data_IF_615447081597
#
_entry.id   IF_615447081597
#
_cell.length_a   1.000
_cell.length_b   1.000
_cell.length_c   1.000
_cell.angle_alpha   90.00
_cell.angle_beta   90.00
_cell.angle_gamma   90.00
#
_symmetry.space_group_name_H-M   'P 1'
#
loop_
_entity.id
_entity.type
_entity.pdbx_description
1 polymer ?
#
# COMPACT_ATOMS: atom_id res chain seq x y z
N UNK A 1 44.17 4.78 -8.26
CA UNK A 1 43.25 4.30 -9.86
C UNK A 1 42.61 3.16 -9.65
N UNK A 2 41.78 2.82 -8.43
CA UNK A 2 40.55 2.02 -8.74
C UNK A 2 39.40 1.95 -7.78
N UNK A 3 39.02 3.34 -7.54
CA UNK A 3 38.03 3.66 -6.76
C UNK A 3 36.75 4.76 -7.33
N UNK A 4 37.06 4.76 -8.72
CA UNK A 4 36.62 6.00 -9.29
C UNK A 4 35.70 5.18 -10.71
N UNK A 5 35.20 3.68 -10.74
CA UNK A 5 34.78 3.01 -11.28
C UNK A 5 33.76 1.53 -11.21
N UNK A 6 33.39 2.33 -10.23
CA UNK A 6 31.47 1.76 -9.97
C UNK A 6 30.61 2.45 -9.57
N UNK A 7 30.56 4.07 -10.65
CA UNK A 7 29.38 4.25 -10.72
C UNK A 7 28.59 4.05 -11.96
N UNK A 8 28.18 2.28 -11.46
CA UNK A 8 27.29 1.51 -11.98
C UNK A 8 26.05 2.15 -11.88
N UNK A 9 25.20 2.58 -12.68
CA UNK A 9 23.86 3.20 -12.00
C UNK A 9 23.16 2.27 -10.94
N UNK A 10 23.60 2.65 -10.01
CA UNK A 10 22.74 2.18 -8.25
C UNK A 10 21.54 2.66 -8.58
N UNK A 11 20.26 2.38 -8.59
CA UNK A 11 19.05 2.98 -7.93
C UNK A 11 19.43 3.31 -7.01
N UNK A 12 18.77 5.00 -6.33
CA UNK A 12 19.27 5.71 -5.42
C UNK A 12 18.33 4.79 -3.74
N UNK A 13 17.87 3.99 -4.24
CA UNK A 13 16.82 3.78 -2.90
C UNK A 13 17.90 2.30 -2.43
N UNK A 14 19.01 1.51 -3.59
CA UNK A 14 19.39 0.65 -2.97
C UNK A 14 20.42 1.24 -1.94
N UNK A 15 21.36 2.61 -2.91
CA UNK A 15 22.18 3.43 -1.91
C UNK A 15 21.50 3.84 -0.25
N UNK A 16 20.34 3.87 -0.48
CA UNK A 16 19.43 4.49 1.04
C UNK A 16 19.34 2.91 1.65
N UNK A 17 19.17 1.70 1.60
CA UNK A 17 18.89 0.72 2.17
C UNK A 17 20.52 -0.06 2.01
N UNK A 18 21.81 0.18 1.68
CA UNK A 18 23.26 -0.16 1.96
C UNK A 18 23.91 0.10 2.68
N UNK A 19 23.75 1.22 3.47
CA UNK A 19 24.42 2.18 3.95
C UNK A 19 24.32 1.76 5.46
N UNK A 20 25.74 1.80 6.45
CA UNK A 20 25.43 1.01 7.69
C UNK A 20 25.93 2.06 8.78
N UNK A 21 24.87 3.14 9.58
CA UNK A 21 23.58 2.60 9.80
C UNK A 21 22.67 2.78 8.35
N UNK A 22 21.82 2.22 7.81
CA UNK A 22 21.13 2.37 6.47
C UNK A 22 19.82 3.97 6.68
N UNK A 23 19.90 4.90 5.99
CA UNK A 23 19.52 5.90 6.21
C UNK A 23 17.89 5.91 5.59
N UNK A 24 17.42 4.67 5.31
CA UNK A 24 16.00 4.03 5.10
C UNK A 24 15.66 3.68 6.86
N UNK A 25 16.18 3.88 7.65
CA UNK A 25 15.54 3.10 8.97
C UNK A 25 15.16 4.20 9.36
N UNK A 26 15.43 5.53 9.21
CA UNK A 26 14.82 7.46 9.84
C UNK A 26 13.37 7.14 9.14
N UNK A 27 13.20 6.67 7.85
CA UNK A 27 12.12 7.04 7.23
C UNK A 27 11.10 6.18 6.99
N UNK A 28 11.66 4.91 7.50
CA UNK A 28 10.36 3.54 8.00
C UNK A 28 9.93 4.25 9.18
N UNK A 29 10.96 4.73 10.63
CA UNK A 29 10.37 5.03 11.87
C UNK A 29 9.84 5.93 11.97
N UNK A 30 10.08 7.23 11.35
CA UNK A 30 9.22 8.47 10.66
C UNK A 30 7.91 8.06 10.41
N UNK A 31 7.87 6.91 9.37
CA UNK A 31 6.16 6.47 8.82
C UNK A 31 5.71 5.55 9.01
N UNK A 32 6.13 5.22 10.25
CA UNK A 32 4.91 4.46 11.61
C UNK A 32 4.84 4.90 13.05
N UNK A 33 5.40 5.98 13.06
CA UNK A 33 5.89 7.08 14.44
C UNK A 33 4.67 7.85 14.07
N UNK A 34 3.91 7.86 15.17
CA UNK A 34 2.32 8.56 15.11
C UNK A 34 2.38 9.92 16.28
N UNK A 35 3.98 10.29 16.72
CA UNK A 35 3.92 11.54 17.43
C UNK A 35 3.59 12.83 16.78
N UNK A 36 3.73 12.75 15.19
CA UNK A 36 4.44 13.75 14.29
C UNK A 36 3.05 13.84 13.01
N UNK A 37 2.09 14.56 12.71
CA UNK A 37 1.22 14.05 11.20
C UNK A 37 2.68 14.09 10.16
N UNK A 38 2.75 15.48 10.41
CA UNK A 38 3.98 15.69 9.23
C UNK A 38 5.17 15.20 8.35
N UNK A 39 5.76 14.63 10.18
CA UNK A 39 6.45 13.76 10.01
C UNK A 39 6.12 12.48 9.62
N UNK A 40 5.01 11.98 10.02
CA UNK A 40 4.71 10.82 9.48
C UNK A 40 4.42 10.62 7.88
N UNK A 41 3.71 11.60 7.56
CA UNK A 41 3.24 11.59 6.00
C UNK A 41 4.56 11.47 5.22
N UNK A 42 5.50 12.70 5.24
CA UNK A 42 6.82 13.13 4.84
C UNK A 42 7.36 11.13 4.85
N UNK A 43 7.41 10.38 5.76
CA UNK A 43 7.73 8.82 6.36
C UNK A 43 7.19 8.35 4.84
N UNK A 44 5.69 8.27 5.19
CA UNK A 44 5.20 7.35 4.34
C UNK A 44 5.45 7.50 2.49
N UNK A 45 5.35 9.09 2.55
CA UNK A 45 5.64 9.16 0.93
C UNK A 45 7.05 8.97 0.60
N UNK A 46 8.08 9.11 1.31
CA UNK A 46 9.65 8.43 1.23
C UNK A 46 9.61 6.87 1.15
N UNK A 47 9.11 6.32 1.91
CA UNK A 47 9.19 4.75 2.32
C UNK A 47 8.19 4.55 0.52
N UNK A 48 6.84 5.00 0.19
CA UNK A 48 6.59 4.96 -1.21
C UNK A 48 7.73 4.89 -2.37
N UNK A 49 8.62 5.67 -2.06
CA UNK A 49 9.55 6.04 -3.46
C UNK A 49 10.76 5.34 -3.14
N UNK A 50 10.78 5.20 -1.56
CA UNK A 50 12.21 3.69 -1.62
C UNK A 50 11.84 2.51 -2.06
N UNK A 51 10.61 2.09 -2.03
CA UNK A 51 9.31 0.62 -2.30
C UNK A 51 9.60 0.36 -3.70
N UNK A 52 9.29 1.75 -4.59
CA UNK A 52 9.13 1.41 -6.11
C UNK A 52 8.19 2.01 -6.70
N UNK A 53 7.03 2.75 -5.81
CA UNK A 53 6.13 3.16 -6.35
C UNK A 53 6.08 3.87 -7.39
N UNK A 54 7.19 4.81 -8.09
CA UNK A 54 7.43 5.59 -9.38
C UNK A 54 8.12 5.22 -10.05
N UNK A 55 8.37 3.93 -9.93
CA UNK A 55 9.45 2.80 -10.74
C UNK A 55 8.39 2.31 -11.67
N UNK A 56 8.72 1.92 -13.08
CA UNK A 56 8.69 1.41 -14.17
C UNK A 56 8.42 -0.68 -13.59
N UNK A 57 7.26 -1.15 -14.12
CA UNK A 57 7.50 -2.60 -13.51
C UNK A 57 8.16 -3.71 -13.52
N UNK A 58 9.10 -3.20 -14.27
CA UNK A 58 10.13 -4.29 -14.46
C UNK A 58 11.27 -3.66 -13.49
N UNK A 59 11.26 -2.56 -12.87
CA UNK A 59 11.85 -1.85 -12.03
C UNK A 59 11.98 -1.92 -10.56
N UNK A 60 10.82 -2.03 -9.63
CA UNK A 60 10.19 -2.18 -8.65
C UNK A 60 11.18 -3.10 -7.29
N UNK A 61 11.51 -3.91 -8.05
CA UNK A 61 12.57 -4.85 -7.00
C UNK A 61 13.85 -4.46 -7.49
N UNK A 62 14.26 -3.99 -6.21
CA UNK A 62 15.78 -3.51 -5.83
C UNK A 62 16.76 -4.85 -6.22
N UNK A 63 18.19 -4.64 -5.65
CA UNK A 63 19.04 -5.94 -5.43
C UNK A 63 18.62 -7.00 -4.44
N UNK A 64 19.16 -7.93 -4.05
CA UNK A 64 19.04 -8.80 -2.89
C UNK A 64 19.17 -8.28 -1.68
N UNK A 65 20.19 -7.67 -1.52
CA UNK A 65 20.82 -7.11 0.24
C UNK A 65 19.71 -5.70 0.02
N UNK A 66 19.66 -4.92 -0.93
CA UNK A 66 19.09 -3.93 -0.43
C UNK A 66 17.24 -4.21 -0.42
N UNK A 67 16.95 -5.40 -0.89
CA UNK A 67 14.81 -5.69 -0.47
C UNK A 67 15.22 -6.39 0.60
N UNK A 68 16.55 -7.47 0.94
CA UNK A 68 16.33 -8.08 2.37
C UNK A 68 16.44 -6.90 3.58
N UNK A 69 17.59 -6.04 3.28
CA UNK A 69 17.71 -4.70 4.85
C UNK A 69 16.40 -4.28 4.83
N UNK A 70 15.35 -3.78 3.72
CA UNK A 70 14.09 -3.12 3.61
C UNK A 70 12.91 -3.96 4.56
N UNK A 71 12.99 -5.75 4.00
CA UNK A 71 12.52 -6.42 5.03
C UNK A 71 12.85 -6.03 6.44
N UNK A 72 14.12 -6.35 6.61
CA UNK A 72 14.68 -6.37 8.06
C UNK A 72 14.02 -5.15 9.16
N UNK A 73 14.09 -3.82 8.42
CA UNK A 73 13.61 -3.04 8.72
C UNK A 73 12.66 -2.66 9.39
N UNK A 74 11.54 -3.21 8.05
CA UNK A 74 10.13 -2.61 8.02
C UNK A 74 9.77 -3.78 9.71
N UNK A 75 10.13 -4.97 9.60
CA UNK A 75 9.92 -6.22 10.54
C UNK A 75 10.34 -5.65 12.16
N UNK A 76 11.91 -4.97 12.02
CA UNK A 76 12.58 -4.52 13.31
C UNK A 76 11.45 -3.31 13.46
N UNK A 77 10.72 -2.40 13.02
CA UNK A 77 10.05 -1.54 13.25
C UNK A 77 8.54 -1.97 13.75
N UNK A 78 8.61 -3.10 13.12
CA UNK A 78 6.92 -3.11 14.14
C UNK A 78 7.43 -3.90 15.12
N UNK A 79 8.72 -4.75 14.77
CA UNK A 79 8.51 -5.31 16.70
C UNK A 79 8.85 -4.78 18.03
N UNK A 80 9.56 -3.31 17.81
CA UNK A 80 9.59 -2.26 18.81
C UNK A 80 8.57 -1.55 18.63
N UNK A 81 7.53 -1.51 17.72
CA UNK A 81 5.97 -0.92 18.08
C UNK A 81 5.31 -2.01 19.05
N UNK A 82 3.96 -1.01 19.25
CA UNK A 82 2.71 -1.46 20.26
C UNK A 82 2.41 -2.91 18.73
N UNK A 83 2.28 -2.57 17.42
CA UNK A 83 1.60 -3.50 16.46
C UNK A 83 2.02 -4.51 16.28
N UNK A 84 3.56 -4.90 16.42
CA UNK A 84 4.41 -6.50 16.56
C UNK A 84 4.83 -6.67 15.45
N UNK A 85 3.68 -6.53 14.53
CA UNK A 85 3.91 -7.13 13.09
C UNK A 85 3.83 -6.08 11.80
N UNK A 86 4.58 -6.23 10.74
CA UNK A 86 4.44 -5.15 9.50
C UNK A 86 2.43 -5.11 9.47
N UNK A 87 1.98 -6.27 9.42
CA UNK A 87 0.32 -6.41 9.05
C UNK A 87 -0.21 -5.09 10.22
N UNK A 88 0.21 -4.91 11.40
CA UNK A 88 -0.08 -4.45 12.55
C UNK A 88 0.10 -2.51 11.94
N UNK A 89 1.53 -2.59 11.56
CA UNK A 89 2.05 -1.30 11.06
C UNK A 89 0.42 -0.80 10.05
N UNK A 90 0.57 -1.38 9.00
CA UNK A 90 0.30 -1.35 7.43
C UNK A 90 -1.58 -0.63 8.12
N UNK A 91 -2.31 -1.77 9.08
CA UNK A 91 -3.32 -1.69 9.59
C UNK A 91 -3.85 0.06 10.38
N UNK A 92 -2.67 -0.13 11.22
CA UNK A 92 -2.80 1.28 12.39
C UNK A 92 -2.38 2.27 11.18
N UNK A 93 -1.83 2.72 9.73
CA UNK A 93 -1.77 4.05 9.09
C UNK A 93 -3.00 3.65 8.50
N UNK A 94 -3.48 2.65 7.65
CA UNK A 94 -4.80 2.67 7.21
C UNK A 94 -6.09 2.96 7.97
N UNK A 95 -6.05 3.24 9.41
CA UNK A 95 -7.29 3.50 10.07
C UNK A 95 -7.32 4.50 10.41
N UNK A 96 -6.20 5.79 10.39
CA UNK A 96 -5.78 7.13 9.98
C UNK A 96 -6.73 8.04 9.42
N UNK A 97 -6.80 9.47 9.27
CA UNK A 97 -7.44 10.14 8.27
C UNK A 97 -6.85 9.53 6.75
N UNK A 98 -7.39 10.44 5.88
CA UNK A 98 -7.43 10.45 4.61
C UNK A 98 -6.24 10.83 3.71
N UNK A 99 -5.04 11.77 4.84
CA UNK A 99 -4.18 11.71 3.90
C UNK A 99 -3.44 10.66 3.94
N UNK A 100 -2.94 10.55 5.27
CA UNK A 100 -2.01 9.44 6.26
C UNK A 100 -2.72 7.80 5.68
N UNK A 101 -3.90 7.86 5.26
CA UNK A 101 -4.40 6.15 4.45
C UNK A 101 -4.01 6.23 2.90
N UNK A 102 -4.08 7.77 1.95
CA UNK A 102 -4.04 8.01 0.86
C UNK A 102 -2.26 7.27 0.52
N UNK A 103 -1.16 7.83 1.62
CA UNK A 103 0.14 7.49 1.53
C UNK A 103 0.34 5.86 2.05
N UNK A 104 -0.44 5.82 2.83
CA UNK A 104 -0.19 3.76 3.17
C UNK A 104 -0.93 3.02 1.76
N UNK A 105 -1.88 3.74 1.07
CA UNK A 105 -2.41 2.93 0.01
C UNK A 105 -0.95 2.89 -1.25
N UNK A 106 -0.50 3.80 -1.39
CA UNK A 106 0.81 3.77 -2.32
C UNK A 106 2.12 3.20 -1.95
N UNK A 107 2.72 2.65 -0.25
CA UNK A 107 3.22 1.99 0.15
C UNK A 107 2.77 0.76 -0.25
N UNK A 108 1.25 0.47 0.08
CA UNK A 108 1.20 -1.18 -0.03
C UNK A 108 1.53 -1.28 -1.79
N UNK A 109 1.00 -0.83 -2.31
CA UNK A 109 0.56 -0.71 -3.98
C UNK A 109 2.20 -1.26 -4.36
N UNK A 110 3.33 -0.48 -3.70
CA UNK A 110 5.30 -0.69 -4.04
C UNK A 110 5.34 -2.18 -3.54
N UNK A 111 4.57 -2.21 -2.09
CA UNK A 111 5.51 -3.27 -1.60
C UNK A 111 4.72 -4.86 -1.80
N UNK A 112 3.39 -4.60 -2.04
CA UNK A 112 2.97 -6.03 -2.33
C UNK A 112 3.70 -6.75 -2.92
N UNK A 113 3.91 -6.33 -4.58
CA UNK A 113 4.98 -7.20 -5.77
C UNK A 113 5.99 -8.29 -4.56
N UNK A 114 6.41 -7.90 -3.27
CA UNK A 114 7.35 -9.05 -2.62
C UNK A 114 6.38 -9.69 -1.96
N UNK A 115 6.84 -10.88 -1.70
CA UNK A 115 6.01 -12.21 -0.94
C UNK A 115 5.42 -12.04 -0.09
N UNK A 116 6.76 -11.56 1.20
CA UNK A 116 6.59 -10.84 2.36
C UNK A 116 5.70 -10.32 2.58
N UNK A 117 5.48 -8.90 2.02
CA UNK A 117 4.47 -8.34 2.23
C UNK A 117 3.23 -8.91 1.47
N UNK A 118 2.90 -9.45 0.69
CA UNK A 118 1.70 -9.88 0.01
C UNK A 118 1.08 -10.69 1.39
N UNK A 119 2.30 -11.65 2.31
CA UNK A 119 1.92 -12.33 2.97
C UNK A 119 1.17 -11.65 4.44
N UNK A 120 1.82 -10.46 4.57
CA UNK A 120 1.49 -9.62 6.03
C UNK A 120 0.04 -8.99 5.54
N UNK A 121 -0.68 -8.61 4.57
CA UNK A 121 -1.28 -8.30 4.21
C UNK A 121 -2.61 -9.11 3.54
N UNK A 122 -2.50 -10.29 3.46
CA UNK A 122 -3.19 -11.21 3.33
C UNK A 122 -3.34 -12.17 5.22
N UNK A 123 -2.71 -11.48 6.30
CA UNK A 123 -2.90 -12.19 7.05
C UNK A 123 -4.04 -11.47 8.06
N UNK A 124 -4.34 -10.02 7.38
CA UNK A 124 -5.76 -9.20 8.26
C UNK A 124 -6.60 -8.77 7.73
N UNK A 125 -7.42 -9.46 7.52
CA UNK A 125 -9.15 -9.29 6.79
C UNK A 125 -9.54 -7.55 6.46
N UNK A 126 -9.49 -7.20 7.98
CA UNK A 126 -9.18 -5.49 8.00
C UNK A 126 -8.81 -4.75 6.89
N UNK A 127 -7.54 -5.12 6.42
CA UNK A 127 -6.81 -4.07 5.74
C UNK A 127 -7.98 -5.20 4.24
N UNK A 128 -8.21 -6.24 3.58
CA UNK A 128 -8.55 -6.22 2.75
C UNK A 128 -9.69 -5.76 2.71
N UNK A 129 -10.84 -5.38 3.94
CA UNK A 129 -11.93 -4.87 4.03
C UNK A 129 -12.17 -3.80 3.29
N UNK A 130 -11.09 -2.78 4.00
CA UNK A 130 -10.06 -1.59 3.89
C UNK A 130 -10.20 -1.08 2.37
N UNK A 131 -9.37 -1.61 1.95
CA UNK A 131 -8.94 -1.47 0.24
C UNK A 131 -10.18 -2.00 -0.64
N UNK A 132 -10.95 -3.05 -0.15
CA UNK A 132 -12.48 -3.11 -1.11
C UNK A 132 -13.53 -2.18 -1.36
N UNK A 133 -13.50 -1.42 0.22
CA UNK A 133 -15.11 -0.90 0.54
C UNK A 133 -14.63 0.55 0.07
N UNK A 134 -15.54 0.76 -0.99
CA UNK A 134 -15.76 1.62 -1.68
C UNK A 134 -15.92 2.82 -0.62
N UNK A 135 -16.99 2.84 0.16
CA UNK A 135 -17.39 3.97 1.10
C UNK A 135 -16.20 4.72 1.76
N UNK A 136 -15.07 3.79 2.33
CA UNK A 136 -13.82 4.24 2.81
C UNK A 136 -13.12 5.33 1.92
N UNK A 137 -13.00 6.18 0.90
CA UNK A 137 -12.89 7.22 0.63
C UNK A 137 -13.80 8.15 0.00
N UNK A 138 -13.67 9.38 0.04
CA UNK A 138 -15.23 10.12 -0.84
C UNK A 138 -14.83 10.85 -1.70
N UNK A 139 -13.22 11.04 -1.62
CA UNK A 139 -12.67 12.05 -2.46
C UNK A 139 -12.12 11.19 -4.17
N UNK A 140 -12.29 11.87 -5.36
CA UNK A 140 -11.26 11.47 -6.69
C UNK A 140 -10.14 10.63 -6.49
N UNK A 141 -9.26 11.49 -5.79
CA UNK A 141 -8.06 10.58 -5.79
C UNK A 141 -7.88 9.89 -4.63
N UNK A 142 -8.28 10.08 -3.13
CA UNK A 142 -8.56 8.58 -2.38
C UNK A 142 -9.10 7.25 -3.42
N UNK A 143 -10.54 7.54 -3.75
CA UNK A 143 -11.08 6.17 -4.56
C UNK A 143 -10.05 5.59 -5.47
N UNK A 144 -9.23 6.49 -6.45
CA UNK A 144 -7.98 5.69 -7.34
C UNK A 144 -7.37 5.81 -6.39
N UNK A 145 -6.33 5.78 -5.44
CA UNK A 145 -5.72 5.16 -4.99
C UNK A 145 -5.80 4.09 -3.83
N UNK A 146 -6.79 4.00 -3.51
CA UNK A 146 -7.43 2.61 -2.92
C UNK A 146 -8.05 1.37 -3.75
N UNK A 147 -8.11 2.00 -4.51
CA UNK A 147 -8.31 0.72 -6.38
C UNK A 147 -7.25 0.78 -7.07
N UNK A 148 -6.12 1.33 -6.89
CA UNK A 148 -4.80 1.19 -7.50
C UNK A 148 -4.08 0.08 -6.34
N UNK A 149 -4.44 0.52 -4.87
CA UNK A 149 -3.76 -0.54 -4.13
C UNK A 149 -4.58 -2.17 -3.78
N UNK A 150 -6.00 -1.82 -4.04
CA UNK A 150 -6.66 -3.30 -3.94
C UNK A 150 -6.32 -4.21 -5.60
N UNK A 151 -6.18 -3.48 -7.00
CA UNK A 151 -5.59 -4.15 -7.87
C UNK A 151 -4.53 -4.45 -7.67
N UNK A 152 -3.73 -3.78 -7.29
CA UNK A 152 -1.86 -4.38 -6.91
C UNK A 152 -1.68 -5.55 -6.02
N UNK A 153 -2.67 -5.79 -4.84
CA UNK A 153 -2.90 -6.36 -3.94
C UNK A 153 -3.56 -7.82 -4.90
N UNK A 154 -4.29 -7.98 -5.55
CA UNK A 154 -5.28 -8.68 -6.49
C UNK A 154 -4.04 -9.27 -7.40
N UNK A 155 -3.58 -8.12 -8.01
CA UNK A 155 -2.67 -8.74 -9.16
C UNK A 155 -1.00 -9.83 -8.13
N UNK A 156 -0.77 -8.90 -7.36
CA UNK A 156 0.35 -9.63 -6.75
C UNK A 156 0.29 -11.37 -6.46
N UNK A 157 -1.41 -11.04 -5.57
CA UNK A 157 -1.89 -12.21 -5.38
C UNK A 157 -2.35 -13.52 -6.62
N UNK A 158 -2.64 -13.43 -7.65
CA UNK A 158 -2.81 -14.23 -8.93
C UNK A 158 -1.82 -14.60 -9.40
N UNK A 159 -0.68 -13.85 -9.32
CA UNK A 159 1.16 -13.62 -9.49
C UNK A 159 1.85 -15.10 -8.85
N UNK A 160 1.52 -14.95 -7.44
CA UNK A 160 1.52 -15.57 -6.57
C UNK A 160 1.01 -17.08 -6.30
N UNK A 161 1.82 -17.72 -6.91
CA UNK A 161 1.26 -19.46 -6.84
C UNK A 161 1.74 -20.22 -5.39
N UNK A 162 2.04 -19.84 -4.58
CA UNK A 162 2.07 -20.00 -3.19
C UNK A 162 0.98 -19.56 -2.59
N UNK A 163 0.40 -18.39 -2.66
CA UNK A 163 -0.53 -17.73 -2.14
C UNK A 163 -1.81 -18.05 -2.56
N UNK A 164 -1.63 -17.97 -4.05
CA UNK A 164 -3.35 -18.27 -4.85
C UNK A 164 -3.65 -19.75 -4.25
N UNK A 165 -2.75 -20.63 -3.73
CA UNK A 165 -2.91 -22.12 -3.32
C UNK A 165 -3.83 -22.62 -2.29
N UNK A 166 -3.73 -21.29 -1.34
CA UNK A 166 -4.17 -21.48 0.15
C UNK A 166 -5.73 -21.13 0.28
N UNK A 167 -6.08 -22.51 0.42
CA UNK A 167 -7.68 -22.48 0.54
C UNK A 167 -8.22 -21.35 1.12
N UNK A 168 -7.61 -20.96 2.65
CA UNK A 168 -7.99 -20.30 3.39
C UNK A 168 -8.20 -18.67 2.83
N UNK A 169 -7.36 -18.20 2.10
CA UNK A 169 -7.23 -16.95 1.20
C UNK A 169 -8.22 -17.03 -0.12
N UNK A 170 -8.92 -18.11 -0.37
CA UNK A 170 -9.99 -17.83 -1.74
C UNK A 170 -10.96 -16.58 -1.41
N UNK A 171 -11.68 -16.50 -0.50
CA UNK A 171 -12.82 -15.51 0.02
C UNK A 171 -12.11 -14.29 0.31
N UNK A 172 -10.73 -14.08 -0.23
CA UNK A 172 -9.79 -12.82 -0.03
C UNK A 172 -9.63 -12.57 -1.76
N UNK A 173 -9.68 -13.62 -2.11
CA UNK A 173 -9.22 -13.44 -3.64
C UNK A 173 -10.49 -12.99 -4.49
N UNK A 174 -11.74 -13.51 -4.38
CA UNK A 174 -12.95 -13.09 -4.98
C UNK A 174 -13.33 -12.17 -4.40
N UNK A 175 -13.43 -11.28 -3.62
CA UNK A 175 -13.75 -10.41 -2.85
C UNK A 175 -12.80 -9.06 -3.35
N UNK A 176 -11.26 -9.46 -3.62
CA UNK A 176 -10.67 -8.30 -4.58
C UNK A 176 -10.95 -8.16 -5.59
N UNK A 177 -11.17 -9.40 -6.54
CA UNK A 177 -11.20 -9.31 -7.16
C UNK A 177 -12.85 -8.71 -8.35
N UNK A 178 -13.60 -9.06 -7.41
CA UNK A 178 -15.11 -8.40 -7.50
C UNK A 178 -14.86 -6.62 -7.31
N UNK A 179 -14.26 -6.24 -6.19
CA UNK A 179 -13.50 -4.55 -6.11
C UNK A 179 -12.69 -4.25 -7.17
N UNK A 180 -12.08 -5.09 -7.98
CA UNK A 180 -11.21 -4.40 -8.87
C UNK A 180 -11.88 -4.28 -10.48
N UNK A 181 -12.73 -5.30 -10.60
CA UNK A 181 -14.27 -5.57 -11.41
C UNK A 181 -14.92 -4.38 -11.46
N UNK A 182 -15.75 -4.05 -10.29
CA UNK A 182 -16.23 -2.13 -10.54
C UNK A 182 -15.43 -1.48 -10.76
N UNK A 183 -14.14 -1.34 -10.54
CA UNK A 183 -13.26 -0.38 -10.79
C UNK A 183 -13.30 1.15 -9.80
N UNK A 184 -12.51 2.09 -10.36
CA UNK A 184 -12.15 3.19 -8.47
C UNK A 184 -13.61 3.72 -8.24
N UNK A 185 -14.42 4.01 -8.97
CA UNK A 185 -15.80 4.78 -9.24
C UNK A 185 -17.01 4.10 -8.65
N UNK A 186 -17.60 4.23 -7.88
CA UNK A 186 -18.52 3.10 -7.77
C UNK A 186 -20.02 3.33 -9.19
N UNK A 187 -19.86 1.94 -9.81
CA UNK A 187 -21.01 2.00 -10.78
C UNK A 187 -22.16 0.97 -10.24
N UNK A 188 -22.62 1.67 -8.89
CA UNK A 188 -23.38 0.55 -8.40
C UNK A 188 -24.32 2.00 -7.66
N UNK A 189 -25.37 2.17 -8.01
CA UNK A 189 -26.82 2.71 -7.33
C UNK A 189 -26.02 3.68 -6.13
N UNK A 190 -26.06 4.93 -6.92
CA UNK A 190 -26.69 5.88 -6.06
C UNK A 190 -28.05 5.75 -6.40
N UNK A 191 -28.71 5.68 -5.50
CA UNK A 191 -30.25 5.67 -5.97
C UNK A 191 -30.03 6.69 -7.11
N UNK A 192 -31.01 6.41 -8.05
CA UNK A 192 -31.44 7.63 -8.99
C UNK A 192 -32.33 8.75 -8.34
N UNK A 193 -31.57 9.69 -8.33
CA UNK A 193 -32.52 10.69 -7.87
C UNK A 193 -33.36 10.55 -9.13
N UNK A 194 -34.57 10.14 -8.63
CA UNK A 194 -36.02 10.69 -9.13
C UNK A 194 -36.46 11.53 -8.84
N UNK A 195 -36.46 11.89 -10.21
CA UNK A 195 -37.17 13.44 -10.31
C UNK A 195 -38.92 13.71 -9.74
N UNK A 196 -39.00 14.03 -8.33
CA UNK A 196 -40.12 14.18 -7.94
C UNK A 196 -40.81 15.28 -8.68
N UNK A 197 -41.72 15.00 -10.16
CA UNK A 197 -42.41 15.87 -10.32
C UNK A 197 -43.82 15.61 -9.72
N UNK A 198 -43.42 16.94 -9.24
CA UNK A 198 -44.67 17.59 -8.25
C UNK A 198 -45.78 18.31 -9.03
N UNK A 199 -46.87 17.78 -9.93
CA UNK A 199 -47.65 18.69 -10.26
C UNK A 199 -48.27 19.68 -9.64
N UNK A 200 -47.92 21.15 -10.15
CA UNK A 200 -48.98 21.93 -8.96
C UNK A 200 -50.01 22.06 -9.17
N UNK A 201 -50.67 21.89 -8.20
CA UNK A 201 -52.43 21.50 -7.98
C UNK A 201 -52.74 23.20 -8.76
N UNK A 202 -53.67 23.58 -9.71
CA UNK A 202 -54.03 24.58 -10.38
C UNK A 202 -55.50 24.90 -9.43
N UNK A 203 -55.28 25.60 -8.95
CA UNK A 203 -56.07 26.58 -7.84
C UNK A 203 -57.18 27.29 -9.29
#
# INVERSE_FOLDING_TARGET
>A
MLTVLLCLVTPGATLLLSNSPPAARHVIDAAFDRQTHSKQLAGLHSLGNISGENRSEGNIILNGDAEEHLRVLIYQTASQSSKLTPSGLFLSVLRQDSEVRLAAYRVITALVVRQWCLMEICSKQEIINIVTDPATETTKTGMEARYNCCKAIHKAFVSSSKISSIASLAKMATKLQEAVSRGPYLTGKLGEAQPAVMTAERF
#
